data_IF_288585471977
#
_entry.id   IF_288585471977
#
_cell.length_a   1.000
_cell.length_b   1.000
_cell.length_c   1.000
_cell.angle_alpha   90.00
_cell.angle_beta   90.00
_cell.angle_gamma   90.00
#
_symmetry.space_group_name_H-M   'P 1'
#
loop_
_entity.id
_entity.type
_entity.pdbx_description
1 polymer ?
#
# COMPACT_ATOMS: atom_id res chain seq x y z
N UNK A 1 -11.44 -6.11 -18.07
CA UNK A 1 -10.97 -4.54 -17.28
C UNK A 1 -9.41 -4.48 -17.80
N UNK A 2 -8.83 -3.60 -17.93
CA UNK A 2 -7.35 -3.40 -17.91
C UNK A 2 -7.44 -2.78 -16.27
N UNK A 3 -6.04 -3.73 -15.99
CA UNK A 3 -5.60 -3.11 -14.84
C UNK A 3 -5.19 -1.62 -14.10
N UNK A 4 -6.30 -0.37 -14.18
CA UNK A 4 -6.12 0.78 -14.52
C UNK A 4 -5.05 1.17 -13.09
N UNK A 5 -5.49 0.27 -12.14
CA UNK A 5 -4.27 0.25 -10.89
C UNK A 5 -3.43 -0.37 -10.31
N UNK A 6 -1.82 -0.33 -9.94
CA UNK A 6 -1.54 -1.36 -10.14
C UNK A 6 -0.72 -1.46 -9.14
N UNK A 7 0.18 -2.13 -7.89
CA UNK A 7 0.75 -1.85 -6.96
C UNK A 7 1.93 -2.79 -7.13
N UNK A 8 3.33 -2.07 -7.62
CA UNK A 8 4.25 -2.38 -8.04
C UNK A 8 5.22 -2.48 -6.69
N UNK A 9 4.95 -4.08 -6.42
CA UNK A 9 6.26 -4.60 -4.72
C UNK A 9 7.76 -4.74 -5.09
N UNK A 10 8.24 -3.34 -5.90
CA UNK A 10 9.61 -3.25 -6.39
C UNK A 10 10.84 -3.57 -5.68
N UNK A 11 10.69 -4.00 -4.17
CA UNK A 11 11.66 -4.01 -3.17
C UNK A 11 11.03 -5.19 -2.18
N UNK A 12 12.13 -5.99 -1.75
CA UNK A 12 11.58 -6.73 -0.98
C UNK A 12 12.61 -6.42 0.35
N UNK A 13 13.46 -5.99 0.19
CA UNK A 13 14.21 -5.41 1.85
C UNK A 13 12.97 -4.24 2.52
N UNK A 14 12.98 -4.53 4.23
CA UNK A 14 12.69 -3.69 5.13
C UNK A 14 13.09 -3.29 6.16
N UNK A 15 13.38 -2.10 6.37
CA UNK A 15 14.20 -1.42 7.90
C UNK A 15 13.10 -1.83 9.22
N UNK A 16 12.00 -2.22 8.84
CA UNK A 16 10.83 -2.58 9.69
C UNK A 16 10.67 -4.23 10.47
N UNK A 17 9.89 -4.43 11.03
CA UNK A 17 9.92 -6.18 11.52
C UNK A 17 8.17 -6.23 12.07
N UNK A 18 7.31 -5.68 11.22
CA UNK A 18 6.14 -5.78 11.67
C UNK A 18 5.37 -7.33 11.64
N UNK A 19 5.45 -7.79 12.39
CA UNK A 19 4.82 -9.01 12.78
C UNK A 19 3.77 -9.36 11.92
N UNK A 20 2.96 -8.51 11.29
CA UNK A 20 2.01 -8.85 10.98
C UNK A 20 2.05 -8.86 9.56
N UNK A 21 3.28 -8.78 9.11
CA UNK A 21 3.64 -8.26 7.79
C UNK A 21 3.28 -9.74 6.34
N UNK A 22 2.16 -9.45 5.77
CA UNK A 22 1.77 -10.23 5.11
C UNK A 22 2.40 -10.15 3.66
N UNK A 23 3.72 -9.29 3.48
CA UNK A 23 4.19 -9.40 1.76
C UNK A 23 5.70 -9.72 2.09
N UNK A 24 5.98 -10.90 2.80
CA UNK A 24 7.66 -10.80 3.09
C UNK A 24 8.13 -11.10 2.10
N UNK A 25 7.71 -11.98 1.49
CA UNK A 25 7.90 -12.77 -0.18
C UNK A 25 8.96 -13.61 -0.22
N UNK A 26 9.65 -14.17 1.01
CA UNK A 26 10.53 -15.20 1.29
C UNK A 26 10.83 -15.64 0.17
N UNK A 27 10.62 -16.61 -0.96
CA UNK A 27 10.86 -17.39 -1.90
C UNK A 27 11.35 -16.56 -3.15
N UNK A 28 10.97 -15.05 -3.05
CA UNK A 28 11.82 -14.14 -4.05
C UNK A 28 13.01 -14.02 -3.60
N UNK A 29 14.20 -13.73 -4.77
CA UNK A 29 15.74 -14.17 -4.49
C UNK A 29 16.05 -13.09 -6.19
N UNK A 30 16.21 -11.57 -5.49
CA UNK A 30 16.48 -10.51 -6.72
C UNK A 30 15.20 -9.19 -6.79
N UNK A 31 15.78 -8.65 -7.77
CA UNK A 31 14.62 -7.74 -8.46
C UNK A 31 15.20 -7.29 -9.52
N UNK A 32 14.11 -6.60 -10.29
CA UNK A 32 13.78 -5.76 -11.60
C UNK A 32 15.12 -5.02 -11.91
N UNK A 33 16.23 -4.61 -12.93
CA UNK A 33 17.19 -3.97 -12.55
C UNK A 33 16.54 -2.29 -13.02
N UNK A 34 16.73 -1.47 -13.01
CA UNK A 34 16.42 -0.03 -13.36
C UNK A 34 15.80 -0.04 -14.50
N UNK A 35 16.25 -0.38 -15.59
CA UNK A 35 15.95 -0.08 -17.13
C UNK A 35 14.50 -1.41 -17.61
N UNK A 36 14.82 -2.63 -16.76
CA UNK A 36 13.43 -3.59 -16.78
C UNK A 36 12.48 -2.72 -15.80
N UNK A 37 12.38 -2.43 -14.29
CA UNK A 37 11.32 -1.55 -14.52
C UNK A 37 11.03 -0.69 -15.30
N UNK A 38 11.85 0.23 -15.90
CA UNK A 38 11.52 1.40 -16.58
C UNK A 38 10.60 0.01 -17.89
N UNK A 39 11.13 -0.48 -18.98
CA UNK A 39 10.11 -1.70 -19.53
C UNK A 39 8.95 -1.93 -19.20
N UNK A 40 9.09 -2.56 -17.90
CA UNK A 40 7.66 -2.71 -16.94
C UNK A 40 6.78 -1.69 -17.07
N UNK A 41 7.19 -0.39 -16.58
CA UNK A 41 6.04 0.54 -16.58
C UNK A 41 5.79 1.16 -17.64
N UNK A 42 6.31 1.16 -18.98
CA UNK A 42 5.81 1.45 -19.98
C UNK A 42 4.95 0.27 -20.67
N UNK A 43 5.10 -0.59 -20.33
CA UNK A 43 4.20 -1.95 -20.80
C UNK A 43 2.69 -1.88 -20.02
N UNK A 44 2.96 -1.55 -19.02
CA UNK A 44 1.30 -1.35 -17.80
C UNK A 44 0.75 -0.01 -18.43
N UNK A 45 1.68 0.74 -18.90
CA UNK A 45 0.66 1.85 -19.47
C UNK A 45 0.13 1.67 -21.19
N UNK A 46 0.99 0.96 -21.88
CA UNK A 46 0.20 0.86 -23.05
C UNK A 46 -1.12 -0.11 -22.86
N UNK A 47 -0.98 -1.25 -21.78
CA UNK A 47 -2.10 -1.68 -21.07
C UNK A 47 -3.59 -1.45 -20.46
N UNK A 48 -2.93 0.18 -20.09
CA UNK A 48 -4.38 1.06 -19.89
C UNK A 48 -3.92 1.28 -18.40
N UNK A 49 -3.06 1.10 -17.71
CA UNK A 49 -2.40 1.24 -16.35
C UNK A 49 -2.74 2.68 -16.17
N UNK A 50 -3.24 3.56 -15.35
CA UNK A 50 -3.49 4.82 -15.45
C UNK A 50 -2.81 5.58 -13.90
N UNK A 51 -2.52 3.97 -12.89
CA UNK A 51 -2.39 4.60 -11.52
C UNK A 51 -1.09 3.92 -11.00
N UNK A 52 0.07 3.71 -10.76
CA UNK A 52 1.14 3.06 -10.61
C UNK A 52 1.36 3.17 -8.91
N UNK A 53 1.04 1.99 -8.06
CA UNK A 53 1.35 2.54 -6.48
C UNK A 53 2.96 1.77 -6.04
N UNK A 54 3.83 2.42 -5.72
CA UNK A 54 5.15 1.34 -5.64
C UNK A 54 4.94 1.52 -4.07
N UNK A 55 5.30 0.00 -3.61
CA UNK A 55 4.85 -0.42 -2.42
C UNK A 55 6.13 -1.80 -2.53
N UNK A 56 6.44 -2.98 -1.69
CA UNK A 56 6.94 -3.88 -1.56
C UNK A 56 7.59 -3.80 -0.05
N UNK A 57 8.68 -4.43 0.54
CA UNK A 57 9.27 -4.65 1.80
C UNK A 57 9.32 -3.17 2.64
N UNK A 58 10.36 -2.66 1.90
CA UNK A 58 10.48 -0.69 2.46
C UNK A 58 10.51 0.03 0.57
N UNK A 59 9.66 0.19 -0.08
CA UNK A 59 10.19 0.87 -1.23
C UNK A 59 10.71 2.11 -0.93
N UNK A 60 10.96 2.62 -0.34
CA UNK A 60 11.83 4.21 0.29
C UNK A 60 13.29 3.53 0.63
N UNK A 61 13.71 2.47 0.43
CA UNK A 61 14.87 1.57 0.69
C UNK A 61 15.65 1.30 -0.78
N UNK A 62 15.21 0.99 -1.44
CA UNK A 62 15.14 0.78 -3.49
C UNK A 62 16.51 2.76 -3.97
N UNK A 63 17.22 2.07 -3.78
CA UNK A 63 18.37 3.32 -4.12
C UNK A 63 17.75 4.04 -5.84
N UNK A 64 16.68 3.76 -6.68
CA UNK A 64 16.26 3.82 -7.41
C UNK A 64 15.10 4.43 -7.92
N UNK A 65 14.51 3.96 -6.70
CA UNK A 65 12.86 4.73 -6.43
C UNK A 65 12.55 6.22 -7.12
N UNK A 66 13.39 7.11 -6.69
CA UNK A 66 12.80 8.76 -7.22
C UNK A 66 13.14 8.58 -8.84
N UNK A 67 14.04 7.99 -9.62
CA UNK A 67 14.04 7.63 -11.00
C UNK A 67 12.66 6.72 -11.66
N UNK A 68 12.11 6.14 -10.72
CA UNK A 68 10.72 5.29 -11.64
C UNK A 68 9.93 6.27 -11.18
N UNK A 69 9.81 6.96 -10.29
CA UNK A 69 8.55 7.86 -10.01
C UNK A 69 8.70 8.97 -11.27
N UNK A 70 10.01 9.64 -11.28
CA UNK A 70 9.98 10.35 -12.26
C UNK A 70 9.94 9.65 -13.17
N UNK A 71 9.95 8.36 -14.17
CA UNK A 71 9.64 8.07 -15.09
C UNK A 71 7.80 7.44 -15.52
N UNK A 72 7.45 7.15 -14.25
CA UNK A 72 5.71 6.68 -14.22
C UNK A 72 5.09 8.35 -13.94
N UNK A 73 5.69 9.38 -14.27
CA UNK A 73 5.17 11.00 -14.11
C UNK A 73 5.43 10.87 -15.82
N UNK A 74 6.42 10.83 -16.07
CA UNK A 74 6.63 10.93 -17.70
C UNK A 74 5.75 10.40 -18.83
N UNK A 75 5.37 9.06 -18.28
CA UNK A 75 4.51 8.20 -18.82
C UNK A 75 2.83 8.65 -18.91
N UNK A 76 2.60 9.53 -18.41
CA UNK A 76 1.46 9.92 -17.83
C UNK A 76 0.49 9.24 -16.55
N UNK A 77 1.79 8.40 -15.85
CA UNK A 77 1.25 7.68 -14.67
C UNK A 77 0.52 8.33 -13.56
N UNK A 78 -0.55 8.07 -12.74
CA UNK A 78 -0.68 9.29 -11.45
C UNK A 78 0.41 8.20 -10.47
N UNK A 79 1.21 8.69 -9.74
CA UNK A 79 2.28 8.29 -8.90
C UNK A 79 2.19 7.87 -7.43
N UNK A 80 2.02 6.74 -6.62
CA UNK A 80 1.31 6.76 -5.28
C UNK A 80 2.43 5.62 -5.18
N UNK A 81 2.58 6.06 -3.57
CA UNK A 81 3.91 5.41 -2.29
C UNK A 81 3.08 5.09 -1.49
N UNK A 82 3.13 3.93 -0.85
CA UNK A 82 3.12 3.12 0.47
C UNK A 82 4.22 2.76 0.96
N UNK A 83 4.22 3.33 1.98
CA UNK A 83 5.77 3.58 2.96
C UNK A 83 5.33 3.47 4.38
N UNK A 84 6.39 2.87 5.19
CA UNK A 84 6.41 2.96 6.74
C UNK A 84 7.09 4.56 6.94
N UNK A 85 7.75 4.82 5.81
CA UNK A 85 8.08 6.72 6.26
C UNK A 85 9.40 6.92 6.94
N UNK A 86 9.80 5.94 6.88
CA UNK A 86 11.52 5.94 7.50
C UNK A 86 12.47 6.74 6.96
N UNK A 87 12.25 6.58 5.59
CA UNK A 87 13.45 7.43 4.81
C UNK A 87 12.55 8.23 3.76
N UNK A 88 11.04 8.09 4.25
CA UNK A 88 10.51 9.42 3.27
C UNK A 88 11.08 10.79 2.89
N UNK A 89 11.72 11.59 4.22
CA UNK A 89 12.12 12.62 4.17
C UNK A 89 13.25 12.76 3.05
N UNK A 90 14.04 12.29 2.63
CA UNK A 90 15.33 11.87 1.99
C UNK A 90 14.70 11.75 0.59
N UNK A 91 13.97 11.03 0.47
CA UNK A 91 12.75 11.01 -1.13
C UNK A 91 12.33 12.33 -1.18
N UNK A 92 11.50 12.57 -0.73
CA UNK A 92 10.82 14.43 -0.78
C UNK A 92 11.85 15.22 -1.34
N UNK A 93 12.94 15.24 -0.28
CA UNK A 93 13.83 16.01 -0.71
C UNK A 93 14.24 16.17 -1.90
N UNK A 94 14.28 15.52 -3.14
CA UNK A 94 14.42 15.82 -4.55
C UNK A 94 13.30 15.52 -5.29
N UNK A 95 12.64 14.61 -4.72
CA UNK A 95 11.28 13.52 -5.64
C UNK A 95 10.13 14.01 -5.42
N UNK A 96 9.72 14.88 -4.18
CA UNK A 96 8.45 15.28 -4.25
C UNK A 96 7.17 15.44 -5.26
N UNK A 97 7.86 16.41 -6.13
CA UNK A 97 7.31 16.89 -7.07
C UNK A 97 6.66 15.58 -8.18
N UNK A 98 7.40 14.66 -8.08
CA UNK A 98 6.86 13.31 -8.58
C UNK A 98 6.26 12.07 -8.35
N UNK A 99 5.33 12.56 -7.16
CA UNK A 99 4.44 12.28 -5.94
C UNK A 99 3.34 12.59 -6.19
N UNK A 100 2.42 12.12 -6.80
CA UNK A 100 0.75 12.89 -6.10
C UNK A 100 -0.23 12.62 -5.24
N UNK A 101 0.71 10.96 -4.58
CA UNK A 101 -0.27 10.08 -2.95
C UNK A 101 1.01 9.86 -2.41
N UNK A 102 1.07 9.92 -0.94
CA UNK A 102 1.79 8.84 -0.25
C UNK A 102 0.59 8.54 0.83
N UNK A 103 0.69 7.32 0.96
CA UNK A 103 0.32 6.42 2.03
C UNK A 103 0.96 6.18 3.16
N UNK A 104 0.88 6.40 4.28
CA UNK A 104 1.83 6.15 5.34
C UNK A 104 1.03 5.55 5.94
N UNK A 105 2.01 4.23 6.77
CA UNK A 105 1.66 3.46 7.32
C UNK A 105 1.78 3.44 8.65
N UNK A 106 0.36 3.55 9.80
CA UNK A 106 0.53 3.95 10.57
C UNK A 106 -0.69 3.23 11.87
N UNK A 107 -0.44 2.24 12.45
CA UNK A 107 -1.23 1.43 12.98
C UNK A 107 -2.04 1.38 14.46
N UNK A 108 -1.35 2.30 15.32
CA UNK A 108 -1.54 2.69 16.11
C UNK A 108 -1.56 4.64 16.72
N UNK A 109 -1.87 4.90 17.50
CA UNK A 109 -1.68 6.54 18.05
C UNK A 109 -0.80 6.28 18.80
N UNK A 110 -1.00 5.17 19.89
CA UNK A 110 0.32 4.69 20.72
C UNK A 110 1.20 3.78 20.48
N UNK A 111 2.41 4.83 21.04
CA UNK A 111 3.74 4.35 20.54
C UNK A 111 4.19 2.53 21.10
N UNK A 112 3.86 2.66 22.30
CA UNK A 112 4.31 1.11 22.78
C UNK A 112 3.56 0.10 22.08
N UNK A 113 2.38 0.28 21.76
CA UNK A 113 1.43 -0.47 20.81
C UNK A 113 1.96 -0.97 19.29
N UNK A 114 2.41 0.61 18.99
CA UNK A 114 3.05 0.61 17.60
C UNK A 114 4.94 -0.69 17.43
N UNK A 115 5.61 -0.31 18.60
CA UNK A 115 6.84 -1.05 19.27
C UNK A 115 6.31 -2.49 18.95
N UNK A 116 5.27 -2.86 19.93
CA UNK A 116 4.86 -4.01 20.54
C UNK A 116 4.07 -5.07 18.59
N UNK A 117 3.98 -4.21 18.07
CA UNK A 117 3.42 -4.38 16.59
C UNK A 117 4.65 -4.47 15.39
N UNK A 118 6.11 -4.30 15.99
CA UNK A 118 7.01 -4.23 15.16
C UNK A 118 7.51 -2.90 14.27
N UNK A 119 6.68 -2.22 14.16
CA UNK A 119 6.90 -0.88 13.73
C UNK A 119 7.56 0.39 14.54
N UNK A 120 8.84 0.40 13.45
CA UNK A 120 10.27 1.51 14.39
C UNK A 120 10.32 1.03 15.40
N UNK A 121 11.09 1.81 16.65
CA UNK A 121 11.85 1.61 17.55
C UNK A 121 11.36 2.40 18.77
N UNK A 122 10.08 2.73 18.69
CA UNK A 122 9.05 3.53 19.80
C UNK A 122 9.17 5.08 19.63
N UNK A 123 9.48 5.36 18.10
CA UNK A 123 9.34 6.93 17.79
C UNK A 123 8.34 7.28 16.59
N UNK A 124 7.49 5.87 16.30
CA UNK A 124 6.95 6.08 14.85
C UNK A 124 5.58 6.91 14.98
N UNK A 125 4.98 6.68 15.68
CA UNK A 125 3.57 7.50 15.64
C UNK A 125 4.62 9.27 15.61
N UNK A 126 5.38 9.40 16.60
CA UNK A 126 5.65 11.13 16.71
C UNK A 126 6.41 11.32 15.53
N UNK A 127 6.99 9.88 14.86
CA UNK A 127 7.76 10.91 13.49
C UNK A 127 6.99 11.00 12.46
N UNK A 128 5.59 10.07 12.41
CA UNK A 128 4.74 10.05 11.54
C UNK A 128 4.12 11.47 11.34
N UNK A 129 3.93 12.09 12.36
CA UNK A 129 2.70 13.45 12.48
C UNK A 129 3.87 14.24 11.54
N UNK A 130 5.24 14.34 11.93
CA UNK A 130 5.75 15.11 11.17
C UNK A 130 6.23 14.76 9.55
N UNK A 131 6.11 13.88 9.80
CA UNK A 131 5.81 13.15 8.09
C UNK A 131 4.46 13.83 7.32
N UNK A 132 3.05 13.58 7.60
CA UNK A 132 2.64 14.08 7.34
C UNK A 132 2.17 15.81 7.08
N UNK A 133 2.97 16.41 8.20
CA UNK A 133 3.25 17.72 8.25
C UNK A 133 4.06 17.86 6.90
N UNK A 134 5.02 17.08 6.60
CA UNK A 134 5.92 17.65 5.21
C UNK A 134 5.42 17.40 4.25
N UNK A 135 4.40 16.31 4.09
CA UNK A 135 3.35 15.82 3.25
C UNK A 135 2.43 17.03 2.67
N UNK A 136 1.70 17.43 3.67
CA UNK A 136 1.01 18.47 3.28
C UNK A 136 1.57 20.08 2.90
N UNK A 137 3.43 20.33 3.19
CA UNK A 137 3.79 21.63 2.80
C UNK A 137 3.97 21.17 1.14
N UNK A 138 4.50 19.97 0.72
CA UNK A 138 5.04 19.76 -0.34
C UNK A 138 3.52 19.49 -1.49
N UNK A 139 2.00 19.73 -1.10
CA UNK A 139 1.26 19.88 -1.67
C UNK A 139 0.77 18.28 -2.05
N UNK A 140 1.12 17.48 -1.22
CA UNK A 140 1.05 16.00 -1.82
C UNK A 140 -0.28 15.19 -1.32
N UNK A 141 -1.11 14.50 -1.89
CA UNK A 141 -2.51 14.02 -1.13
C UNK A 141 -1.79 12.95 -0.24
N UNK A 142 -2.29 13.05 0.74
CA UNK A 142 -2.06 11.62 2.17
C UNK A 142 -3.04 10.63 2.13
N UNK A 143 -2.80 9.53 2.26
CA UNK A 143 -3.58 8.49 2.92
C UNK A 143 -2.83 8.19 4.07
N UNK A 144 -4.13 7.63 5.33
CA UNK A 144 -3.68 7.16 6.45
C UNK A 144 -4.15 5.41 6.12
N UNK A 145 -2.62 4.48 6.09
CA UNK A 145 -2.94 3.10 6.24
C UNK A 145 -3.29 2.44 7.61
N UNK A 146 -4.11 1.89 8.27
CA UNK A 146 -4.05 1.18 9.55
C UNK A 146 -4.44 -0.35 9.23
N UNK A 147 -4.12 -1.16 9.65
CA UNK A 147 -3.84 -2.19 10.09
C UNK A 147 -4.37 -2.99 11.22
N UNK A 148 -5.99 -3.20 11.58
CA UNK A 148 -6.32 -3.37 12.43
C UNK A 148 -6.46 -4.97 13.34
N UNK A 149 -5.50 -4.93 14.56
CA UNK A 149 -5.35 -6.58 14.96
C UNK A 149 -5.79 -6.15 16.04
N UNK A 150 -5.47 -7.57 17.29
CA UNK A 150 -5.94 -7.61 18.53
C UNK A 150 -5.26 -7.15 19.77
N UNK A 151 -4.00 -6.22 18.83
CA UNK A 151 -3.31 -5.11 19.93
C UNK A 151 -3.90 -3.71 19.69
N UNK A 152 -4.46 -3.12 18.63
CA UNK A 152 -5.20 -2.30 18.60
C UNK A 152 -6.45 -2.10 18.11
N UNK A 153 -7.44 -2.99 17.98
CA UNK A 153 -9.17 -2.83 17.79
C UNK A 153 -9.83 -1.94 18.76
N UNK A 154 -9.19 -1.81 19.92
CA UNK A 154 -9.84 -1.27 21.14
C UNK A 154 -9.54 0.38 21.28
N UNK A 155 -8.62 0.88 20.33
CA UNK A 155 -7.83 1.81 20.65
C UNK A 155 -9.06 2.93 19.85
N UNK A 156 -8.95 4.72 20.23
CA UNK A 156 -9.08 5.34 19.55
C UNK A 156 -8.31 6.35 19.18
N UNK A 157 -8.27 6.27 17.39
CA UNK A 157 -7.46 7.20 17.02
C UNK A 157 -7.59 8.82 16.49
N UNK A 158 -9.07 8.68 16.74
CA UNK A 158 -9.49 10.28 15.87
C UNK A 158 -8.44 11.03 15.95
N UNK A 159 -7.85 11.53 17.15
CA UNK A 159 -7.24 12.53 17.36
C UNK A 159 -6.28 12.73 16.61
N UNK A 160 -5.82 11.64 16.63
CA UNK A 160 -4.29 11.36 15.82
C UNK A 160 -4.47 11.46 14.24
N UNK A 161 -5.56 11.02 13.68
CA UNK A 161 -6.36 11.31 12.56
C UNK A 161 -6.92 12.66 12.15
N UNK A 162 -7.73 13.61 13.00
CA UNK A 162 -7.89 15.06 13.10
C UNK A 162 -6.07 15.52 13.01
N UNK A 163 -5.33 15.07 13.59
CA UNK A 163 -3.91 16.24 13.99
C UNK A 163 -3.40 15.54 12.41
N UNK A 164 -3.36 14.25 11.77
CA UNK A 164 -2.61 14.26 10.35
C UNK A 164 -3.33 14.26 9.16
N UNK A 165 -4.42 14.47 9.59
CA UNK A 165 -5.80 14.99 8.50
C UNK A 165 -5.55 14.51 6.86
N UNK A 166 -5.87 13.28 6.84
CA UNK A 166 -5.76 12.28 5.85
C UNK A 166 -6.54 12.77 4.64
N UNK A 167 -6.78 12.92 3.32
CA UNK A 167 -7.70 12.70 2.87
C UNK A 167 -8.80 11.54 2.92
N UNK A 168 -7.83 10.32 3.24
CA UNK A 168 -8.55 8.83 2.81
C UNK A 168 -7.78 8.24 3.98
N UNK A 169 -8.80 7.53 4.78
CA UNK A 169 -7.93 6.40 6.19
C UNK A 169 -8.60 4.83 5.45
N UNK A 170 -7.30 4.59 4.89
CA UNK A 170 -7.70 2.96 4.69
C UNK A 170 -7.27 2.08 6.29
N UNK A 171 -8.13 1.34 6.16
CA UNK A 171 -8.51 0.44 7.62
C UNK A 171 -8.53 -0.76 7.28
N UNK A 172 -7.36 -1.70 7.43
CA UNK A 172 -7.52 -2.87 7.16
C UNK A 172 -7.75 -3.73 8.42
N UNK A 173 -8.53 -5.38 8.12
CA UNK A 173 -8.11 -6.45 8.95
C UNK A 173 -7.07 -6.99 8.67
N UNK A 174 -6.18 -7.16 10.11
CA UNK A 174 -5.42 -8.06 9.79
C UNK A 174 -5.56 -9.43 9.05
N UNK A 175 -4.55 -9.95 8.08
CA UNK A 175 -4.93 -10.58 7.16
C UNK A 175 -3.93 -11.99 7.36
N UNK A 176 -4.12 -13.07 7.50
CA UNK A 176 -3.23 -14.03 7.18
C UNK A 176 -2.70 -14.48 5.52
N UNK A 177 -1.54 -14.97 5.59
CA UNK A 177 -1.84 -15.30 4.06
C UNK A 177 -0.34 -16.42 4.22
N UNK A 178 -0.52 -17.56 4.17
CA UNK A 178 -0.20 -18.59 4.10
C UNK A 178 1.26 -18.38 3.29
N UNK A 179 2.83 -18.77 3.47
CA UNK A 179 3.78 -18.47 3.49
C UNK A 179 4.50 -17.45 3.66
N UNK A 180 3.80 -16.07 4.10
CA UNK A 180 4.58 -14.72 4.45
C UNK A 180 4.16 -14.29 5.72
N UNK A 181 3.24 -14.73 6.50
CA UNK A 181 3.22 -14.62 8.07
C UNK A 181 3.05 -15.68 9.01
N UNK A 182 3.14 -17.03 8.67
CA UNK A 182 2.67 -17.90 9.20
C UNK A 182 3.61 -18.16 10.76
N UNK A 183 3.19 -18.32 11.98
CA UNK A 183 3.64 -18.61 13.23
C UNK A 183 3.67 -17.24 13.78
N UNK A 184 3.36 -15.91 13.02
CA UNK A 184 3.55 -14.96 13.73
C UNK A 184 2.56 -14.03 14.04
N UNK A 185 1.39 -14.02 12.72
CA UNK A 185 -0.05 -13.39 12.71
C UNK A 185 -0.78 -14.25 13.58
N UNK A 186 -1.08 -15.04 13.68
CA UNK A 186 -2.03 -16.01 14.60
C UNK A 186 -2.14 -15.30 15.84
N UNK A 187 -1.92 -15.07 16.35
CA UNK A 187 -1.65 -13.93 18.25
C UNK A 187 -2.17 -12.51 17.82
N UNK A 188 -2.35 -11.95 16.39
CA UNK A 188 -2.92 -10.88 16.29
C UNK A 188 -4.59 -10.72 15.39
N UNK A 189 -4.54 -11.72 15.09
CA UNK A 189 -6.03 -12.16 14.61
C UNK A 189 -7.10 -11.31 15.40
N UNK A 190 -8.06 -10.72 14.44
CA UNK A 190 -9.40 -10.29 15.26
C UNK A 190 -10.74 -11.43 14.10
N UNK A 191 -11.74 -11.28 14.74
CA UNK A 191 -13.23 -11.48 14.16
C UNK A 191 -13.42 -10.19 13.67
N UNK A 192 -14.51 -10.18 12.49
CA UNK A 192 -14.79 -9.41 12.06
C UNK A 192 -15.80 -8.24 12.96
N UNK A 193 -16.26 -9.14 13.84
CA UNK A 193 -16.84 -8.11 14.71
C UNK A 193 -16.34 -7.20 15.66
N UNK A 194 -15.24 -7.49 16.08
CA UNK A 194 -14.24 -6.82 16.62
C UNK A 194 -13.65 -5.81 15.39
N UNK A 195 -13.59 -6.19 14.41
CA UNK A 195 -12.90 -5.00 13.32
C UNK A 195 -14.03 -4.06 13.23
N UNK A 196 -15.40 -4.29 13.30
CA UNK A 196 -16.58 -3.69 13.32
C UNK A 196 -16.35 -2.49 14.25
N UNK A 197 -15.80 -2.93 15.48
CA UNK A 197 -16.07 -1.93 16.44
C UNK A 197 -15.29 -0.95 16.62
N UNK A 198 -13.99 -1.19 15.79
CA UNK A 198 -13.11 -0.31 15.45
C UNK A 198 -13.77 0.32 14.30
N UNK A 199 -14.28 0.26 13.53
CA UNK A 199 -14.77 1.21 12.28
C UNK A 199 -15.97 2.01 13.00
N UNK A 200 -16.80 1.37 13.62
CA UNK A 200 -17.94 2.30 14.44
C UNK A 200 -17.51 3.33 15.05
N UNK A 201 -17.04 3.09 15.69
CA UNK A 201 -16.10 3.80 16.69
C UNK A 201 -15.53 5.63 16.32
N UNK A 202 -15.06 5.18 14.79
CA UNK A 202 -14.28 5.85 13.99
C UNK A 202 -15.16 6.22 12.79
N UNK A 203 -16.56 6.13 12.76
CA UNK A 203 -17.59 6.53 11.45
C UNK A 203 -17.47 7.78 11.73
N UNK A 204 -17.76 8.48 12.50
CA UNK A 204 -18.23 10.45 12.93
C UNK A 204 -17.19 11.38 12.13
N UNK A 205 -15.87 10.63 11.34
CA UNK A 205 -14.62 11.41 11.52
C UNK A 205 -15.26 11.39 9.47
N UNK A 206 -16.12 10.53 8.83
CA UNK A 206 -16.48 10.83 7.51
C UNK A 206 -17.29 12.85 7.72
N UNK A 207 -17.75 12.56 8.54
CA UNK A 207 -18.72 14.25 8.84
C UNK A 207 -17.20 14.96 9.16
N UNK A 208 -16.36 15.38 9.42
CA UNK A 208 -15.00 15.89 9.53
C UNK A 208 -14.19 16.02 8.26
N UNK A 209 -14.87 15.43 7.14
CA UNK A 209 -14.43 15.38 5.79
C UNK A 209 -13.11 14.28 5.64
N UNK A 210 -13.29 13.34 6.75
CA UNK A 210 -12.03 11.95 6.30
C UNK A 210 -12.86 11.43 5.57
N UNK A 211 -12.34 10.68 4.62
CA UNK A 211 -13.07 9.74 3.56
C UNK A 211 -12.58 8.09 4.66
N UNK A 212 -13.12 7.58 5.73
CA UNK A 212 -12.75 5.85 5.79
C UNK A 212 -13.39 5.02 4.88
N UNK A 213 -12.15 4.10 4.71
CA UNK A 213 -12.41 3.10 3.55
C UNK A 213 -12.38 1.34 4.54
N UNK A 214 -13.08 1.25 4.73
CA UNK A 214 -12.44 0.03 5.62
C UNK A 214 -12.53 -1.34 4.43
N UNK A 215 -11.66 -1.95 4.98
CA UNK A 215 -11.66 -3.47 3.80
C UNK A 215 -11.26 -4.62 5.13
N UNK A 216 -12.23 -5.66 4.95
CA UNK A 216 -12.22 -6.78 5.75
C UNK A 216 -11.49 -8.08 4.73
N UNK A 217 -10.89 -8.90 5.20
CA UNK A 217 -9.95 -10.09 4.64
C UNK A 217 -10.87 -10.58 3.44
N UNK A 218 -12.51 -10.75 3.63
CA UNK A 218 -12.79 -11.01 1.79
C UNK A 218 -12.86 -9.92 1.14
N UNK A 219 -13.10 -8.55 1.15
CA UNK A 219 -12.86 -7.59 0.64
C UNK A 219 -11.05 -7.54 -0.17
N UNK A 220 -10.64 -7.81 0.92
CA UNK A 220 -8.82 -7.54 0.20
C UNK A 220 -8.71 -9.17 -0.63
N UNK A 221 -8.48 -9.90 -0.21
CA UNK A 221 -7.94 -10.83 -1.25
C UNK A 221 -8.88 -11.10 -2.86
N UNK A 222 -7.64 -10.92 -3.73
CA UNK A 222 -7.87 -11.05 -4.70
C UNK A 222 -8.32 -9.60 -5.73
N UNK A 223 -8.32 -8.53 -4.61
CA UNK A 223 -8.71 -7.45 -5.30
C UNK A 223 -7.97 -6.47 -5.68
N UNK A 224 -6.18 -6.51 -5.73
CA UNK A 224 -5.36 -5.99 -5.79
C UNK A 224 -4.89 -6.55 -7.13
N UNK A 225 -4.41 -5.86 -8.22
CA UNK A 225 -3.53 -6.03 -8.81
C UNK A 225 -2.39 -5.26 -8.64
N UNK A 226 -1.29 -6.89 -8.32
CA UNK A 226 -0.12 -6.55 -7.48
C UNK A 226 1.29 -7.55 -8.32
N UNK A 227 2.36 -6.74 -8.51
CA UNK A 227 3.71 -7.31 -9.39
C UNK A 227 4.76 -7.19 -8.43
N UNK A 228 5.31 -8.58 -8.00
CA UNK A 228 6.42 -9.02 -7.43
C UNK A 228 7.97 -7.94 -8.13
N UNK A 229 9.28 -7.93 -7.08
CA UNK A 229 10.10 -7.41 -7.41
C UNK A 229 10.57 -8.33 -8.86
N UNK A 230 10.06 -9.49 -9.14
CA UNK A 230 10.62 -10.18 -10.80
C UNK A 230 9.93 -9.74 -11.63
N UNK A 231 8.74 -8.72 -11.49
CA UNK A 231 7.94 -8.35 -12.00
C UNK A 231 7.31 -9.34 -13.26
N UNK A 232 6.43 -10.32 -11.86
CA UNK A 232 5.64 -11.05 -12.36
C UNK A 232 4.79 -10.62 -11.62
N UNK A 233 2.91 -10.69 -11.81
CA UNK A 233 1.80 -10.43 -11.22
C UNK A 233 1.79 -11.77 -10.20
N UNK A 234 1.42 -11.33 -9.20
CA UNK A 234 0.71 -12.60 -8.05
C UNK A 234 -0.42 -12.03 -7.73
N UNK A 235 -1.20 -12.59 -6.69
CA UNK A 235 -2.71 -12.65 -6.26
C UNK A 235 -2.61 -13.66 -5.03
N UNK A 236 -3.54 -13.54 -4.14
CA UNK A 236 -3.31 -13.90 -2.51
C UNK A 236 -4.86 -14.44 -2.50
N UNK A 237 -5.59 -14.45 -3.42
CA UNK A 237 -7.17 -14.37 -3.85
C UNK A 237 -7.23 -16.20 -3.19
N UNK A 238 -5.98 -17.13 -2.81
CA UNK A 238 -6.53 -17.93 -2.41
C UNK A 238 -5.81 -18.29 -0.91
N UNK A 239 -5.42 -17.25 -0.36
CA UNK A 239 -4.51 -16.85 1.07
C UNK A 239 -3.58 -17.68 1.04
N UNK A 240 -2.82 -17.63 -0.67
CA UNK A 240 -1.45 -18.06 -0.77
C UNK A 240 -1.05 -16.98 -1.81
N UNK A 241 0.21 -16.39 -1.96
CA UNK A 241 0.58 -15.94 -3.33
C UNK A 241 0.71 -17.57 -4.39
N UNK A 242 0.66 -16.63 -5.21
CA UNK A 242 0.24 -17.34 -7.07
C UNK A 242 1.06 -16.29 -7.66
N UNK A 243 2.15 -16.87 -8.42
CA UNK A 243 2.75 -15.91 -9.25
C UNK A 243 2.67 -16.44 -10.79
N UNK A 244 2.39 -15.28 -11.80
CA UNK A 244 2.30 -15.59 -13.15
C UNK A 244 3.94 -15.61 -13.97
N UNK A 245 3.81 -15.94 -14.71
CA UNK A 245 5.23 -15.89 -15.66
C UNK A 245 5.53 -14.42 -15.57
N UNK A 246 6.81 -13.80 -15.85
CA UNK A 246 7.32 -12.26 -16.16
C UNK A 246 6.28 -11.73 -16.73
N UNK A 247 6.21 -10.68 -16.60
CA UNK A 247 5.63 -9.41 -17.63
C UNK A 247 6.78 -8.85 -18.79
N UNK A 248 7.91 -8.96 -18.64
CA UNK A 248 8.22 -8.97 -19.58
C UNK A 248 8.91 -9.91 -20.57
N UNK A 249 8.26 -11.18 -20.49
CA UNK A 249 8.51 -12.66 -21.15
C UNK A 249 7.36 -11.95 -22.07
N UNK A 250 6.56 -12.40 -21.36
CA UNK A 250 5.19 -12.78 -22.34
C UNK A 250 4.50 -11.80 -22.27
N UNK A 251 3.81 -10.59 -21.93
CA UNK A 251 3.11 -9.16 -21.56
C UNK A 251 2.79 -9.14 -20.64
N UNK A 252 1.84 -8.01 -20.69
CA UNK A 252 1.12 -7.64 -19.48
C UNK A 252 -0.39 -9.14 -19.55
N UNK A 253 -1.63 -9.06 -20.79
CA UNK A 253 -2.00 -9.43 -20.75
C UNK A 253 -2.44 -11.22 -20.51
N UNK A 254 -1.46 -11.82 -20.98
CA UNK A 254 -1.02 -13.02 -21.09
C UNK A 254 -0.46 -13.00 -19.16
N UNK A 255 0.47 -12.82 -18.99
CA UNK A 255 0.61 -12.98 -17.37
C UNK A 255 -0.41 -12.12 -16.58
N UNK A 256 -0.89 -11.59 -16.94
CA UNK A 256 -2.26 -10.89 -15.59
C UNK A 256 -3.50 -12.35 -16.03
N UNK A 257 -3.91 -12.89 -16.92
CA UNK A 257 -4.70 -14.24 -17.08
C UNK A 257 -3.98 -15.49 -16.01
N UNK A 258 -2.86 -15.43 -15.88
CA UNK A 258 -2.64 -16.40 -15.03
C UNK A 258 -2.73 -15.94 -13.66
N UNK A 259 -3.17 -15.30 -13.33
CA UNK A 259 -3.26 -15.18 -11.77
C UNK A 259 -4.62 -14.90 -11.41
N UNK A 260 -5.49 -14.78 -10.48
CA UNK A 260 -6.43 -14.98 -10.16
C UNK A 260 -7.09 -13.39 -9.54
N UNK A 261 -7.91 -12.57 -10.17
CA UNK A 261 -8.16 -11.13 -10.06
C UNK A 261 -9.61 -11.27 -10.06
N UNK A 262 -10.43 -10.03 -9.52
CA UNK A 262 -11.81 -10.08 -8.79
C UNK A 262 -11.81 -8.23 -8.97
N UNK A 263 -12.33 -8.20 -10.26
CA UNK A 263 -12.28 -6.66 -10.84
C UNK A 263 -13.25 -5.93 -10.13
N UNK A 264 -14.63 -6.74 -9.81
CA UNK A 264 -15.45 -6.14 -9.58
C UNK A 264 -15.02 -5.94 -7.82
N UNK A 265 -14.49 -6.40 -7.00
CA UNK A 265 -14.00 -6.29 -5.28
C UNK A 265 -13.21 -4.83 -5.19
N UNK A 266 -12.21 -4.88 -6.85
CA UNK A 266 -11.96 -3.27 -6.89
C UNK A 266 -12.44 -2.29 -6.86
N UNK A 267 -13.68 -2.42 -7.56
CA UNK A 267 -14.87 -1.29 -7.69
C UNK A 267 -15.36 -1.37 -6.26
N UNK A 268 -16.24 -2.10 -5.61
CA UNK A 268 -16.53 -2.49 -4.48
C UNK A 268 -15.66 -1.44 -3.28
N UNK A 269 -14.04 -2.23 -3.11
CA UNK A 269 -13.39 -1.52 -1.95
C UNK A 269 -13.03 0.01 -2.35
N UNK A 270 -13.67 1.07 -3.33
CA UNK A 270 -13.56 1.96 -3.55
C UNK A 270 -12.45 2.30 -4.08
N UNK A 271 -11.70 1.35 -5.10
CA UNK A 271 -10.83 1.73 -5.76
C UNK A 271 -10.84 2.80 -6.55
N UNK A 272 -11.88 2.96 -7.35
CA UNK A 272 -11.92 4.10 -8.00
C UNK A 272 -12.58 5.60 -7.42
N UNK A 273 -11.63 6.43 -7.66
CA UNK A 273 -12.12 7.67 -6.70
C UNK A 273 -10.96 9.09 -7.44
N UNK A 274 -11.35 10.03 -7.31
CA UNK A 274 -10.41 11.11 -7.79
C UNK A 274 -9.09 11.19 -7.38
N UNK A 275 -8.15 10.20 -8.43
CA UNK A 275 -6.71 10.39 -8.27
C UNK A 275 -6.10 11.65 -8.50
N UNK A 276 -6.59 12.50 -9.25
CA UNK A 276 -6.39 13.63 -9.84
C UNK A 276 -6.15 14.26 -10.78
N UNK A 277 -5.76 15.20 -11.01
CA UNK A 277 -6.16 15.90 -12.38
C UNK A 277 -6.43 15.49 -13.60
N UNK A 278 -5.44 14.61 -13.87
CA UNK A 278 -5.38 14.06 -14.94
C UNK A 278 -6.54 12.65 -15.23
N UNK A 279 -7.31 12.15 -14.09
CA UNK A 279 -8.08 11.34 -14.14
C UNK A 279 -9.49 11.79 -14.01
N UNK A 280 -10.25 11.69 -15.09
CA UNK A 280 -11.38 11.78 -15.31
C UNK A 280 -12.30 10.73 -15.77
N UNK A 281 -12.80 10.28 -14.23
CA UNK A 281 -13.78 8.69 -14.10
C UNK A 281 -14.67 8.88 -15.55
N UNK A 282 -14.52 8.54 -16.61
CA UNK A 282 -15.66 8.43 -17.65
C UNK A 282 -16.61 7.39 -16.81
#
# INVERSE_FOLDING_TARGET
MQPISVNFHLWKPCNYRCIFCYETMPDIQGHLSLNDSFHLLKLLREAGCQKINFAGGEPTLCPYLGELLAAARRLGLVTSLVTNGARLSQLLASHAHNIDWVALSVDSADELTSQRLGRGTGNHVKFSINLFDLLHQHQIRVKLNTVITRLNYQENMSEFVRQVRPERWKIFQVLAIKGQNDGLVEDLLISTEKFQIFIKRHQFLESEGVKLVAETNQLMQGSYVMIDPLGRFFSDAKGYHEYSQPILQVGVDVALSQVQWYKDKFVDRGGIYNWGSQYIPT
#
